data_IF_694905522373
#
_entry.id   IF_694905522373
#
_cell.length_a   1.000
_cell.length_b   1.000
_cell.length_c   1.000
_cell.angle_alpha   90.00
_cell.angle_beta   90.00
_cell.angle_gamma   90.00
#
_symmetry.space_group_name_H-M   'P 1'
#
loop_
_entity.id
_entity.type
_entity.pdbx_description
1 polymer ?
#
# COMPACT_ATOMS: atom_id res chain seq x y z
N UNK A 1 6.10 -6.93 3.18
CA UNK A 1 4.36 -5.98 3.23
C UNK A 1 5.44 -4.56 4.35
N UNK A 2 5.28 -3.60 4.12
CA UNK A 2 5.07 -2.25 4.88
C UNK A 2 4.02 -1.38 4.65
N UNK A 3 3.60 -0.90 5.61
CA UNK A 3 3.11 0.10 5.43
C UNK A 3 3.65 1.46 6.44
N UNK A 4 3.74 2.58 5.75
CA UNK A 4 4.29 3.90 6.10
C UNK A 4 2.86 4.99 6.19
N UNK A 5 3.36 5.91 6.68
CA UNK A 5 2.78 7.36 6.47
C UNK A 5 3.40 8.30 5.58
N UNK A 6 3.23 9.72 5.63
CA UNK A 6 3.44 10.63 4.31
C UNK A 6 5.00 10.70 5.02
N UNK A 7 5.04 11.01 6.50
CA UNK A 7 6.49 11.29 6.71
C UNK A 7 7.12 10.38 6.83
N UNK A 8 6.70 9.06 6.36
CA UNK A 8 7.68 7.73 6.23
C UNK A 8 7.71 6.85 7.73
N UNK A 9 6.95 7.03 8.57
CA UNK A 9 6.76 6.57 9.56
C UNK A 9 6.21 4.90 9.59
N UNK A 10 6.88 3.84 9.92
CA UNK A 10 6.41 2.74 9.70
C UNK A 10 5.21 2.75 10.77
N UNK A 11 3.88 2.44 9.98
CA UNK A 11 2.71 1.81 10.88
C UNK A 11 2.28 0.47 10.91
N UNK A 12 3.07 -0.26 10.17
CA UNK A 12 2.84 -1.66 10.47
C UNK A 12 4.04 -2.32 9.21
N UNK A 13 4.60 -3.49 9.77
CA UNK A 13 5.24 -4.76 9.28
C UNK A 13 4.72 -5.77 9.44
N UNK A 14 4.78 -6.68 8.52
CA UNK A 14 4.32 -7.85 8.30
C UNK A 14 6.02 -8.47 7.79
N UNK A 15 6.79 -8.59 8.90
CA UNK A 15 8.18 -9.64 8.69
C UNK A 15 8.04 -11.23 8.58
N UNK A 16 8.65 -11.86 8.01
CA UNK A 16 8.79 -13.61 7.67
C UNK A 16 7.85 -14.03 6.71
N UNK A 17 7.29 -13.75 6.17
CA UNK A 17 6.40 -14.30 4.93
C UNK A 17 7.69 -14.83 3.81
N UNK A 18 7.25 -15.72 3.03
CA UNK A 18 8.30 -16.42 1.92
C UNK A 18 8.32 -15.52 1.20
N UNK A 19 9.83 -15.35 0.62
CA UNK A 19 9.52 -14.63 -0.84
C UNK A 19 9.14 -14.83 -1.66
N UNK A 20 8.35 -16.12 -1.51
CA UNK A 20 7.62 -16.38 -3.11
C UNK A 20 6.21 -16.38 -3.25
N UNK A 21 5.65 -15.71 -1.31
CA UNK A 21 4.71 -15.42 -1.15
C UNK A 21 4.04 -14.08 -2.06
N UNK A 22 2.90 -14.19 -2.83
CA UNK A 22 2.10 -12.92 -3.82
C UNK A 22 1.93 -11.90 -2.86
N UNK A 23 1.95 -10.87 -3.30
CA UNK A 23 1.85 -9.28 -2.48
C UNK A 23 -0.01 -9.67 -2.03
N UNK A 24 -0.58 -9.65 -2.65
CA UNK A 24 -1.87 -9.87 -2.49
C UNK A 24 -2.12 -10.78 -1.19
N UNK A 25 -1.78 -12.14 -1.42
CA UNK A 25 -1.69 -13.38 -0.14
C UNK A 25 -1.70 -12.22 1.33
N UNK A 26 -0.15 -12.12 1.34
CA UNK A 26 0.61 -11.06 2.63
C UNK A 26 -0.20 -9.95 2.84
N UNK A 27 -0.80 -9.03 2.09
CA UNK A 27 -2.22 -8.27 2.37
C UNK A 27 -3.81 -8.52 3.06
N UNK A 28 -3.99 -9.79 2.33
CA UNK A 28 -4.93 -10.27 2.86
C UNK A 28 -5.02 -11.44 4.24
N UNK A 29 -3.99 -11.69 4.41
CA UNK A 29 -3.56 -12.25 6.16
C UNK A 29 -3.54 -10.66 6.57
N UNK A 30 -2.45 -9.86 6.35
CA UNK A 30 -2.23 -8.58 7.31
C UNK A 30 -3.61 -8.28 7.98
N UNK A 31 -4.79 -7.93 6.57
CA UNK A 31 -6.07 -7.56 7.10
C UNK A 31 -6.83 -8.69 8.03
N UNK A 32 -6.71 -9.44 8.12
CA UNK A 32 -7.70 -10.62 8.47
C UNK A 32 -7.13 -11.06 9.44
N UNK A 33 -5.88 -11.41 10.21
CA UNK A 33 -5.39 -11.69 11.16
C UNK A 33 -4.09 -11.34 11.36
N UNK A 34 -2.80 -11.05 10.80
CA UNK A 34 -1.90 -9.70 11.08
C UNK A 34 -2.28 -8.47 12.16
N UNK A 35 -3.75 -8.23 12.13
CA UNK A 35 -4.35 -6.97 12.79
C UNK A 35 -3.69 -5.21 12.09
N UNK A 36 -3.33 -5.70 10.98
CA UNK A 36 -3.32 -4.35 9.97
C UNK A 36 -4.59 -3.80 9.44
N UNK A 37 -4.94 -2.66 9.55
CA UNK A 37 -6.23 -1.53 9.71
C UNK A 37 -6.16 -0.60 8.90
N UNK A 38 -7.21 -0.22 8.05
CA UNK A 38 -7.55 1.13 7.27
C UNK A 38 -7.84 1.81 8.67
N UNK A 39 -7.43 3.16 8.63
CA UNK A 39 -8.11 4.03 9.31
C UNK A 39 -9.17 4.67 8.38
N UNK A 40 -10.57 4.65 9.44
CA UNK A 40 -11.76 4.93 8.44
C UNK A 40 -11.77 6.58 7.79
N UNK A 41 -12.14 6.49 6.74
CA UNK A 41 -12.28 7.28 5.89
C UNK A 41 -10.80 7.90 5.02
N UNK A 42 -9.66 7.34 5.61
CA UNK A 42 -8.45 6.78 4.94
C UNK A 42 -8.12 6.01 4.05
N UNK A 43 -7.41 6.19 2.96
CA UNK A 43 -6.49 4.75 2.46
C UNK A 43 -5.23 4.93 2.23
N UNK A 44 -4.41 3.65 1.97
CA UNK A 44 -3.14 3.42 1.55
C UNK A 44 -2.49 3.59 0.33
N UNK A 45 -1.85 4.75 -0.23
CA UNK A 45 -1.03 4.16 -1.78
C UNK A 45 -0.40 3.00 -1.75
N UNK A 46 -1.02 2.04 -2.56
CA UNK A 46 -0.36 0.60 -2.71
C UNK A 46 0.60 0.75 -3.63
N UNK A 47 1.73 -0.19 -3.91
CA UNK A 47 2.22 -0.56 -5.10
C UNK A 47 1.18 -1.25 -6.35
N UNK A 48 1.65 -0.63 -7.34
CA UNK A 48 1.32 -1.11 -8.64
C UNK A 48 0.68 -2.88 -8.73
N UNK A 49 1.35 -3.60 -7.74
CA UNK A 49 1.10 -4.95 -7.83
C UNK A 49 -0.49 -5.31 -6.89
N UNK A 50 -1.04 -4.34 -6.66
CA UNK A 50 -1.97 -4.77 -5.66
C UNK A 50 -3.47 -4.02 -6.32
N UNK A 51 -4.79 -4.78 -6.29
CA UNK A 51 -5.80 -4.11 -6.87
C UNK A 51 -6.40 -3.19 -6.38
N UNK A 52 -6.96 -1.96 -6.64
CA UNK A 52 -7.59 -0.98 -6.24
C UNK A 52 -8.38 -1.74 -5.42
N UNK A 53 -8.82 -1.13 -4.19
CA UNK A 53 -10.27 -0.91 -3.44
C UNK A 53 -10.44 0.35 -2.82
N UNK A 54 -11.53 0.58 -1.99
CA UNK A 54 -11.99 1.55 -1.30
C UNK A 54 -11.02 2.07 -0.09
N UNK A 55 -9.95 1.35 0.34
CA UNK A 55 -8.90 1.45 1.38
C UNK A 55 -7.56 1.59 0.77
N UNK A 56 -7.28 0.69 -0.72
CA UNK A 56 -5.97 0.59 -1.18
C UNK A 56 -6.61 1.56 -2.37
N UNK A 57 -5.08 2.32 -2.86
CA UNK A 57 -4.93 2.58 -4.31
C UNK A 57 -3.70 2.86 -4.81
N UNK A 58 -3.77 1.99 -5.92
CA UNK A 58 -2.70 1.92 -6.52
C UNK A 58 -2.22 3.12 -7.84
N UNK A 59 -0.68 3.12 -8.19
CA UNK A 59 -0.44 4.29 -9.17
C UNK A 59 -1.03 3.56 -10.52
N UNK A 60 -1.87 5.17 -11.26
CA UNK A 60 -2.09 4.83 -12.75
C UNK A 60 -0.65 4.15 -13.28
N UNK A 61 -0.62 3.24 -14.53
CA UNK A 61 0.20 2.96 -14.76
C UNK A 61 0.35 4.04 -16.25
N UNK A 62 -0.50 4.20 -16.80
CA UNK A 62 -0.83 5.34 -18.35
C UNK A 62 -0.03 6.77 -18.11
N UNK A 63 0.23 7.10 -16.85
CA UNK A 63 1.02 8.84 -17.25
C UNK A 63 1.72 8.59 -16.05
N UNK A 64 3.10 8.66 -16.23
CA UNK A 64 4.11 9.07 -15.94
C UNK A 64 3.92 10.72 -14.83
N UNK A 65 3.86 10.66 -13.58
CA UNK A 65 4.24 11.86 -12.81
C UNK A 65 5.11 12.68 -13.15
N UNK A 66 4.92 14.11 -13.83
CA UNK A 66 6.12 14.82 -14.30
C UNK A 66 5.88 16.05 -13.17
N UNK A 67 7.21 15.90 -12.75
CA UNK A 67 7.33 17.09 -11.64
C UNK A 67 6.93 18.41 -11.93
N UNK A 68 7.33 18.69 -13.22
CA UNK A 68 7.32 20.11 -13.72
C UNK A 68 5.78 20.50 -13.48
N UNK A 69 4.67 19.40 -13.35
CA UNK A 69 3.20 19.85 -12.95
C UNK A 69 2.87 20.40 -12.06
N UNK A 70 3.84 20.54 -11.00
CA UNK A 70 3.49 20.69 -9.61
C UNK A 70 3.99 21.82 -9.16
N UNK A 71 5.00 22.69 -10.07
CA UNK A 71 5.03 24.04 -9.35
C UNK A 71 4.48 25.28 -10.44
N UNK A 72 3.33 25.34 -9.11
CA UNK A 72 2.49 26.97 -9.28
C UNK A 72 3.55 27.95 -8.63
#
# INVERSE_FOLDING_TARGET
MAACSFDLQFQYVAASWEGSAGDMKVLQWALHRGGFSVPKGKYYLADSGYANTHQFVAPYWGNRYHLSEFEN
#
